data_IF_516267977393
#
_entry.id   IF_516267977393
#
_cell.length_a   1.000
_cell.length_b   1.000
_cell.length_c   1.000
_cell.angle_alpha   90.00
_cell.angle_beta   90.00
_cell.angle_gamma   90.00
#
_symmetry.space_group_name_H-M   'P 1'
#
loop_
_entity.id
_entity.type
_entity.pdbx_description
1 polymer ?
#
# COMPACT_ATOMS: atom_id res chain seq x y z
N UNK A 1 24.31 3.64 7.89
CA UNK A 1 22.85 2.86 7.89
C UNK A 1 21.71 3.51 7.84
N UNK A 2 21.20 4.12 6.90
CA UNK A 2 20.35 4.55 6.48
C UNK A 2 19.03 3.89 7.49
N UNK A 3 18.51 4.62 8.16
CA UNK A 3 17.26 4.43 9.32
C UNK A 3 16.15 3.84 8.17
N UNK A 4 15.10 3.22 8.01
CA UNK A 4 14.13 2.80 6.45
C UNK A 4 13.34 3.52 6.90
N UNK A 5 12.78 5.02 7.05
CA UNK A 5 12.15 5.57 7.54
C UNK A 5 10.82 6.02 5.88
N UNK A 6 11.24 5.32 5.02
CA UNK A 6 10.55 5.73 3.88
C UNK A 6 9.57 4.98 3.49
N UNK A 7 8.21 4.88 3.75
CA UNK A 7 7.40 4.01 2.99
C UNK A 7 5.74 4.06 2.56
N UNK A 8 5.88 3.30 2.27
CA UNK A 8 4.20 3.22 1.63
C UNK A 8 3.01 2.02 2.39
N UNK A 9 2.27 2.46 2.69
CA UNK A 9 1.09 2.45 3.78
C UNK A 9 0.22 1.32 2.86
N UNK A 10 0.15 0.23 3.20
CA UNK A 10 -1.24 -0.78 2.37
C UNK A 10 -1.76 -1.44 3.50
N UNK A 11 -3.28 -0.89 3.28
CA UNK A 11 -4.30 -1.89 4.14
C UNK A 11 -4.59 -3.22 3.20
N UNK A 12 -4.67 -4.56 3.43
CA UNK A 12 -5.40 -5.43 2.75
C UNK A 12 -6.49 -5.79 3.42
N UNK A 13 -7.85 -5.05 2.81
CA UNK A 13 -9.34 -5.73 3.06
C UNK A 13 -9.98 -6.72 1.98
N UNK A 14 -9.76 -8.03 3.05
CA UNK A 14 -10.93 -8.91 2.36
C UNK A 14 -11.73 -9.02 2.03
N UNK A 15 -12.82 -8.85 0.55
CA UNK A 15 -14.42 -8.86 0.82
C UNK A 15 -15.00 -9.48 2.30
N UNK A 16 -16.09 -8.58 2.47
CA UNK A 16 -16.98 -8.82 3.49
C UNK A 16 -17.70 -10.28 3.41
N UNK A 17 -17.25 -10.90 2.61
CA UNK A 17 -18.03 -12.29 1.98
C UNK A 17 -17.82 -13.16 2.75
N UNK A 18 -17.88 -13.91 4.21
CA UNK A 18 -17.78 -15.13 4.71
C UNK A 18 -17.50 -14.64 6.27
N UNK A 19 -17.91 -13.93 7.22
CA UNK A 19 -18.58 -14.45 8.15
C UNK A 19 -19.35 -15.32 8.38
N UNK A 20 -20.09 -15.86 7.69
CA UNK A 20 -21.30 -17.13 7.35
C UNK A 20 -20.75 -18.47 7.48
N UNK A 21 -20.31 -19.06 8.04
CA UNK A 21 -20.78 -21.01 8.62
C UNK A 21 -19.04 -21.50 9.06
N UNK A 22 -19.46 -21.73 10.66
CA UNK A 22 -18.51 -22.61 11.60
C UNK A 22 -18.53 -24.07 10.93
N UNK A 23 -17.04 -24.13 10.41
CA UNK A 23 -16.63 -25.86 10.71
C UNK A 23 -14.97 -25.61 10.85
N UNK A 24 -14.55 -25.62 12.35
CA UNK A 24 -13.53 -26.28 12.10
C UNK A 24 -13.01 -27.70 12.15
N UNK A 25 -12.61 -28.01 10.79
CA UNK A 25 -11.55 -28.74 10.79
C UNK A 25 -9.94 -28.37 10.72
N UNK A 26 -9.37 -28.80 11.52
CA UNK A 26 -8.14 -29.24 11.51
C UNK A 26 -7.37 -28.19 11.91
N UNK A 27 -6.44 -27.92 13.41
CA UNK A 27 -5.60 -26.61 13.43
C UNK A 27 -4.68 -26.26 12.18
N UNK A 28 -4.81 -25.26 12.55
CA UNK A 28 -3.88 -24.25 11.39
C UNK A 28 -3.15 -23.88 12.25
N UNK A 29 -2.26 -23.64 12.19
CA UNK A 29 -0.78 -22.92 12.94
C UNK A 29 -1.07 -21.51 11.99
N UNK A 30 -1.45 -20.16 13.71
CA UNK A 30 -1.65 -18.84 12.91
C UNK A 30 -0.25 -18.00 13.85
N UNK A 31 0.36 -17.27 12.70
CA UNK A 31 1.09 -16.79 13.46
C UNK A 31 0.40 -14.98 12.90
N UNK A 32 -0.40 -14.42 13.79
CA UNK A 32 -1.00 -13.08 13.41
C UNK A 32 -2.14 -12.98 12.40
N UNK A 33 -1.56 -12.39 11.31
CA UNK A 33 -2.16 -11.92 9.98
C UNK A 33 -2.05 -13.38 9.13
N UNK A 34 -0.57 -13.87 8.84
CA UNK A 34 -0.18 -15.08 8.13
C UNK A 34 -0.82 -16.23 8.52
N UNK A 35 -1.30 -16.97 7.78
CA UNK A 35 -1.40 -18.61 7.58
C UNK A 35 -0.67 -19.27 6.75
N UNK A 36 0.03 -20.84 7.38
CA UNK A 36 0.52 -21.38 6.47
C UNK A 36 -0.53 -22.45 6.30
N UNK A 37 -0.87 -23.06 5.28
CA UNK A 37 -1.03 -24.36 4.70
C UNK A 37 -0.15 -25.50 5.11
N UNK A 38 -1.55 -26.60 4.72
CA UNK A 38 -0.46 -27.85 4.50
C UNK A 38 0.64 -28.19 4.40
N UNK A 39 0.37 -27.10 3.09
CA UNK A 39 1.92 -27.41 2.15
C UNK A 39 2.94 -26.81 2.30
N UNK A 40 2.94 -25.98 3.17
CA UNK A 40 4.38 -24.94 3.62
C UNK A 40 3.77 -23.55 3.01
N UNK A 41 3.00 -23.00 2.33
CA UNK A 41 2.57 -21.64 1.70
C UNK A 41 2.22 -21.05 2.82
N UNK A 42 2.89 -19.30 2.35
CA UNK A 42 2.52 -18.54 3.69
C UNK A 42 1.27 -17.53 2.61
N UNK A 43 0.39 -17.58 3.03
CA UNK A 43 -1.03 -16.62 2.88
C UNK A 43 -1.26 -15.92 3.97
N UNK A 44 -1.27 -14.33 3.29
CA UNK A 44 -2.32 -13.32 4.04
C UNK A 44 -3.46 -13.12 3.66
N UNK A 45 -4.27 -13.47 4.72
CA UNK A 45 -5.85 -13.47 4.32
C UNK A 45 -6.17 -14.29 3.44
N UNK A 46 -5.97 -15.36 2.97
CA UNK A 46 -5.73 -16.11 2.12
C UNK A 46 -5.45 -15.92 0.83
N UNK A 47 -4.74 -15.24 0.38
CA UNK A 47 -4.11 -15.23 -0.97
C UNK A 47 -2.67 -15.11 -0.79
N UNK A 48 -2.42 -15.50 -2.07
CA UNK A 48 -0.89 -15.93 -2.19
C UNK A 48 -0.38 -14.82 -2.38
N UNK A 49 1.18 -14.81 -1.48
CA UNK A 49 1.29 -13.12 -1.28
C UNK A 49 1.98 -12.73 -2.13
N UNK A 50 3.02 -13.37 -3.26
CA UNK A 50 3.42 -13.25 -4.59
C UNK A 50 2.51 -12.37 -4.99
N UNK A 51 1.13 -12.83 -5.64
CA UNK A 51 0.32 -12.10 -6.64
C UNK A 51 -0.44 -10.73 -5.87
N UNK A 52 -0.44 -10.67 -4.77
CA UNK A 52 -0.90 -9.92 -3.86
C UNK A 52 0.05 -8.51 -4.29
N UNK A 53 1.68 -9.01 -3.99
CA UNK A 53 2.32 -7.95 -4.10
C UNK A 53 2.67 -6.78 -5.56
N UNK A 54 2.57 -7.90 -6.20
CA UNK A 54 2.16 -7.54 -8.35
C UNK A 54 1.06 -7.20 -8.19
N UNK A 55 -0.10 -7.45 -8.12
CA UNK A 55 -1.02 -6.47 -8.16
C UNK A 55 -1.18 -4.92 -7.56
N UNK A 56 -1.01 -5.45 -6.38
CA UNK A 56 -0.22 -3.82 -5.75
C UNK A 56 0.10 -2.61 -6.72
N UNK A 57 1.67 -3.19 -7.34
CA UNK A 57 2.76 -2.54 -7.79
C UNK A 57 1.42 -1.89 -9.28
N UNK A 58 1.05 -2.95 -9.69
CA UNK A 58 0.01 -2.43 -10.76
C UNK A 58 -0.79 -1.59 -10.23
N UNK A 59 -1.31 -1.79 -9.23
CA UNK A 59 -2.34 -0.68 -8.56
C UNK A 59 -1.52 0.68 -8.53
N UNK A 60 -0.54 0.69 -7.83
CA UNK A 60 0.39 2.01 -7.34
C UNK A 60 0.92 2.52 -8.63
N UNK A 61 1.60 1.89 -9.56
CA UNK A 61 2.15 2.31 -11.28
C UNK A 61 0.79 3.25 -11.47
N UNK A 62 -0.40 2.76 -11.51
CA UNK A 62 -1.71 2.83 -12.80
C UNK A 62 -1.91 4.37 -11.70
N UNK A 63 -2.19 4.04 -10.38
CA UNK A 63 -2.60 5.78 -9.80
C UNK A 63 -2.08 6.59 -9.73
N UNK A 64 -0.39 6.28 -9.28
CA UNK A 64 0.54 7.17 -9.77
C UNK A 64 1.20 7.79 -11.10
N UNK A 65 0.60 7.06 -12.12
CA UNK A 65 0.77 7.69 -13.48
C UNK A 65 -0.10 8.28 -13.63
N UNK A 66 -1.54 8.09 -13.19
CA UNK A 66 -3.06 9.04 -13.97
C UNK A 66 -2.69 10.16 -12.91
N UNK A 67 -1.95 10.11 -11.90
CA UNK A 67 -2.04 11.63 -11.26
C UNK A 67 -0.94 11.97 -12.12
N UNK A 68 -0.09 11.82 -13.16
CA UNK A 68 0.96 12.85 -13.51
C UNK A 68 0.12 13.58 -14.31
N UNK A 69 -0.72 13.16 -15.05
CA UNK A 69 -1.43 13.32 -16.23
C UNK A 69 -2.76 14.73 -15.47
N UNK A 70 -2.68 15.08 -13.95
CA UNK A 70 -3.77 15.95 -13.49
C UNK A 70 -2.44 16.72 -13.15
N UNK A 71 -3.32 18.76 -13.37
CA UNK A 71 -2.69 19.97 -13.34
C UNK A 71 -2.25 19.45 -11.67
N UNK A 72 -0.70 20.52 -11.32
CA UNK A 72 0.00 20.40 -9.91
C UNK A 72 -1.03 21.79 -9.80
N UNK A 73 -1.32 21.44 -8.13
CA UNK A 73 -2.07 23.04 -7.70
C UNK A 73 -1.54 22.47 -5.95
N UNK A 74 -1.72 23.74 -4.94
CA UNK A 74 -1.44 23.36 -3.89
C UNK A 74 -2.20 22.72 -2.81
N UNK A 75 -1.97 22.16 -2.04
CA UNK A 75 -2.69 21.48 -1.16
C UNK A 75 -3.78 21.53 -0.64
N UNK A 76 -5.06 21.08 -0.36
CA UNK A 76 -5.68 21.68 -0.02
C UNK A 76 -6.02 20.80 1.17
N UNK A 77 -7.40 21.21 2.29
CA UNK A 77 -7.76 20.69 3.35
C UNK A 77 -8.77 19.06 3.09
N UNK A 78 -9.51 19.87 1.17
CA UNK A 78 -10.35 18.39 0.84
C UNK A 78 -9.25 17.66 0.27
N UNK A 79 -7.61 17.96 -0.11
CA UNK A 79 -7.64 16.65 -0.80
C UNK A 79 -6.77 15.39 0.55
N UNK A 80 -6.59 15.67 1.33
CA UNK A 80 -6.87 14.64 2.42
C UNK A 80 -8.46 14.17 2.74
N UNK A 81 -9.42 14.53 1.93
CA UNK A 81 -9.89 13.85 2.13
C UNK A 81 -10.34 12.73 1.15
N UNK A 82 -9.68 13.27 -0.10
CA UNK A 82 -10.08 12.67 -1.42
C UNK A 82 -9.49 11.04 -1.73
N UNK A 83 -10.35 10.00 -2.19
CA UNK A 83 -10.20 8.68 -2.01
C UNK A 83 -10.47 8.38 -3.43
N UNK A 84 -9.64 8.16 -3.85
CA UNK A 84 -9.46 7.36 -5.15
C UNK A 84 -10.27 5.60 -5.42
N UNK A 85 -10.61 5.75 -6.33
CA UNK A 85 -11.12 3.75 -6.39
C UNK A 85 -11.28 3.49 -7.67
N UNK A 86 -10.17 2.45 -8.21
CA UNK A 86 -9.76 1.91 -9.74
C UNK A 86 -10.17 0.29 -9.55
N UNK A 87 -10.94 0.01 -10.11
CA UNK A 87 -11.51 -1.50 -10.37
C UNK A 87 -10.44 -1.74 -11.37
N UNK A 88 -10.17 -2.97 -11.35
CA UNK A 88 -8.82 -4.44 -12.49
C UNK A 88 -9.14 -5.46 -12.51
N UNK A 89 -10.05 -5.32 -13.27
CA UNK A 89 -10.85 -6.77 -13.35
C UNK A 89 -9.98 -7.54 -14.42
N UNK A 90 -9.81 -8.66 -14.41
CA UNK A 90 -8.69 -9.81 -15.10
C UNK A 90 -8.61 -9.68 -16.77
N UNK A 91 -9.66 -9.52 -17.10
CA UNK A 91 -10.13 -9.15 -18.28
C UNK A 91 -10.02 -7.35 -18.82
N UNK A 92 -9.28 -6.73 -17.89
CA UNK A 92 -9.08 -5.30 -18.42
C UNK A 92 -10.60 -4.83 -18.66
N UNK A 93 -10.06 -3.15 -18.64
CA UNK A 93 -11.24 -2.17 -19.54
C UNK A 93 -10.46 -1.71 -20.47
N UNK A 94 -11.67 -0.33 -20.93
CA UNK A 94 -10.74 0.43 -21.65
C UNK A 94 -9.51 1.35 -20.78
N UNK A 95 -9.93 1.55 -19.79
CA UNK A 95 -8.39 2.30 -18.66
C UNK A 95 -7.82 1.57 -17.87
N UNK A 96 -8.02 0.62 -17.66
CA UNK A 96 -7.38 -0.48 -16.67
C UNK A 96 -6.54 -1.83 -17.64
N UNK A 97 -5.42 -2.01 -17.38
CA UNK A 97 -4.92 -2.91 -18.58
C UNK A 97 -5.22 -4.79 -17.96
N UNK A 98 -5.51 -5.33 -18.60
CA UNK A 98 -5.67 -6.75 -18.68
C UNK A 98 -4.61 -7.71 -17.79
N UNK A 99 -4.74 -8.52 -16.90
CA UNK A 99 -3.60 -8.93 -15.75
C UNK A 99 -4.10 -10.67 -16.01
N UNK A 100 -3.42 -11.23 -15.00
CA UNK A 100 -3.26 -12.51 -14.32
C UNK A 100 -3.98 -12.52 -13.18
N UNK A 101 -3.89 -11.80 -12.34
CA UNK A 101 -4.47 -11.66 -11.27
C UNK A 101 -6.09 -11.44 -11.10
N UNK A 102 -6.73 -12.27 -9.99
CA UNK A 102 -8.31 -12.29 -10.02
C UNK A 102 -8.48 -10.89 -10.05
N UNK A 103 -10.03 -10.20 -10.29
CA UNK A 103 -10.27 -8.93 -10.18
C UNK A 103 -10.35 -8.01 -8.75
N UNK A 104 -9.80 -7.57 -8.54
CA UNK A 104 -9.10 -6.66 -7.53
C UNK A 104 -9.80 -4.81 -7.64
N UNK A 105 -9.76 -4.62 -6.27
CA UNK A 105 -10.03 -2.91 -6.37
C UNK A 105 -8.98 -2.11 -5.56
N UNK A 106 -8.42 -1.21 -6.03
CA UNK A 106 -7.28 -0.30 -5.11
C UNK A 106 -8.18 0.87 -5.27
N UNK A 107 -7.84 1.58 -3.63
CA UNK A 107 -8.48 2.71 -3.36
C UNK A 107 -7.00 3.60 -2.76
N UNK A 108 -6.79 4.77 -3.54
CA UNK A 108 -5.83 5.51 -2.87
C UNK A 108 -6.67 6.30 -2.16
N UNK A 109 -5.80 7.06 -0.96
CA UNK A 109 -6.17 7.98 0.17
C UNK A 109 -4.88 9.05 -0.36
N UNK A 110 -6.19 10.04 -0.66
CA UNK A 110 -5.25 11.40 -0.48
C UNK A 110 -4.65 11.73 -1.24
N UNK A 111 -4.29 11.28 -3.13
CA UNK A 111 -2.72 11.03 -4.11
C UNK A 111 -2.33 12.46 -3.92
N UNK A 112 -3.45 13.42 -4.30
CA UNK A 112 -2.64 14.67 -4.24
C UNK A 112 -1.57 14.99 -2.65
N UNK A 113 -1.96 14.88 -1.65
CA UNK A 113 -0.83 14.64 -0.37
C UNK A 113 0.27 14.22 -1.08
N UNK A 114 -0.12 13.38 -1.29
CA UNK A 114 1.04 12.12 -1.40
C UNK A 114 2.42 12.33 -2.31
N UNK A 115 1.55 13.20 -3.45
CA UNK A 115 2.35 13.75 -4.46
C UNK A 115 3.16 14.66 -4.02
N UNK A 116 2.70 15.43 -3.21
CA UNK A 116 2.89 16.63 -2.37
C UNK A 116 4.01 15.90 -1.36
N UNK A 117 4.24 14.84 -0.52
CA UNK A 117 4.73 15.20 0.63
C UNK A 117 6.27 14.41 -0.56
N UNK A 118 6.23 13.62 -1.77
CA UNK A 118 7.34 12.84 -2.13
C UNK A 118 7.48 13.90 -2.80
N UNK A 119 7.39 15.06 -3.56
CA UNK A 119 7.72 16.28 -3.77
C UNK A 119 8.53 17.31 -2.99
N UNK A 120 8.21 17.03 -1.72
CA UNK A 120 8.93 18.11 -0.46
C UNK A 120 10.48 17.01 0.00
N UNK A 121 10.38 15.76 -0.18
CA UNK A 121 11.40 14.87 -0.03
C UNK A 121 12.30 14.65 -1.15
N UNK A 122 12.04 15.31 -2.51
CA UNK A 122 12.61 15.40 -3.79
C UNK A 122 12.58 13.73 -4.34
N UNK A 123 11.34 12.82 -4.12
CA UNK A 123 11.69 11.98 -4.73
C UNK A 123 10.65 12.24 -6.25
N UNK A 124 10.87 11.94 -7.23
CA UNK A 124 10.24 12.37 -8.68
C UNK A 124 9.50 10.97 -8.69
N UNK A 125 8.20 11.49 -9.41
CA UNK A 125 7.51 10.37 -10.17
C UNK A 125 8.20 9.11 -10.55
N UNK A 126 8.96 9.50 -11.30
CA UNK A 126 9.50 8.07 -12.61
C UNK A 126 10.57 7.74 -11.48
N UNK A 127 11.11 8.30 -10.67
CA UNK A 127 12.10 7.90 -9.78
C UNK A 127 11.22 7.02 -8.79
N UNK A 128 10.48 6.83 -8.29
CA UNK A 128 9.58 6.42 -7.54
C UNK A 128 8.97 5.28 -8.04
N UNK A 129 8.09 5.44 -9.26
CA UNK A 129 7.53 4.45 -10.20
C UNK A 129 8.56 3.06 -10.06
N UNK A 130 9.58 3.14 -11.00
CA UNK A 130 10.83 2.73 -11.09
C UNK A 130 11.51 1.67 -10.02
N UNK A 131 11.69 2.57 -8.78
CA UNK A 131 11.61 1.83 -7.22
C UNK A 131 10.35 0.41 -6.88
N UNK A 132 9.39 1.31 -6.58
CA UNK A 132 8.33 0.35 -6.42
C UNK A 132 8.08 -0.92 -7.37
N UNK A 133 7.86 -0.65 -8.74
CA UNK A 133 7.17 -1.66 -9.74
C UNK A 133 8.64 -2.92 -10.27
N UNK A 134 9.64 -2.53 -9.77
CA UNK A 134 11.03 -3.76 -9.80
C UNK A 134 10.37 -5.00 -8.62
N UNK A 135 10.48 -6.28 -8.80
CA UNK A 135 10.56 -6.98 -7.86
C UNK A 135 11.24 -6.57 -6.05
N UNK A 136 10.01 -6.78 -5.72
CA UNK A 136 10.16 -6.52 -4.24
C UNK A 136 10.53 -7.92 -3.41
N UNK A 137 11.65 -7.20 -2.19
CA UNK A 137 12.51 -8.24 -1.67
C UNK A 137 11.50 -8.48 -0.30
N UNK A 138 10.97 -9.23 0.37
CA UNK A 138 10.72 -9.60 1.66
C UNK A 138 11.01 -9.60 2.67
N UNK A 139 11.03 -9.06 3.36
CA UNK A 139 11.82 -8.88 4.84
C UNK A 139 11.11 -9.74 5.62
N UNK A 140 11.56 -11.12 6.14
CA UNK A 140 10.98 -12.08 7.23
C UNK A 140 11.49 -11.71 8.53
N UNK A 141 10.92 -10.63 9.05
CA UNK A 141 10.78 -10.21 10.48
C UNK A 141 9.67 -9.54 10.88
N UNK A 142 8.82 -10.67 11.22
CA UNK A 142 7.40 -10.42 11.49
C UNK A 142 7.37 -9.46 13.03
N UNK A 143 7.82 -7.97 12.85
CA UNK A 143 6.92 -7.34 14.26
C UNK A 143 6.01 -7.62 14.92
N UNK A 144 5.75 -7.54 16.41
CA UNK A 144 4.86 -7.67 17.06
C UNK A 144 3.45 -7.51 16.58
N UNK A 145 3.09 -6.35 15.44
CA UNK A 145 1.68 -6.14 14.56
C UNK A 145 1.61 -7.36 14.06
N UNK A 146 2.17 -8.28 12.97
CA UNK A 146 2.19 -9.33 12.26
C UNK A 146 1.76 -8.66 11.08
N UNK A 147 2.99 -7.76 10.18
CA UNK A 147 2.63 -6.59 8.94
C UNK A 147 4.15 -7.78 7.99
N UNK A 148 3.11 -6.99 7.13
CA UNK A 148 4.30 -7.74 5.79
C UNK A 148 4.94 -6.35 5.65
N UNK A 149 6.14 -6.60 5.47
CA UNK A 149 7.13 -6.29 4.75
C UNK A 149 8.15 -6.11 3.63
N UNK A 150 8.01 -5.17 2.65
CA UNK A 150 8.73 -5.70 1.56
C UNK A 150 9.83 -4.30 1.24
N UNK A 151 11.11 -4.80 0.91
CA UNK A 151 11.89 -3.66 0.65
C UNK A 151 12.08 -3.76 -0.85
N UNK A 152 11.86 -2.06 -1.61
CA UNK A 152 12.68 -2.28 -2.90
C UNK A 152 13.79 -2.50 -3.27
N UNK A 153 14.03 -2.74 -4.72
CA UNK A 153 15.72 -3.93 -4.95
C UNK A 153 16.87 -2.74 -5.00
N UNK A 154 16.22 -1.58 -4.64
CA UNK A 154 17.27 -0.42 -4.79
C UNK A 154 17.31 0.16 -2.78
N UNK A 155 17.11 -0.49 -1.81
CA UNK A 155 17.04 -0.03 -0.58
C UNK A 155 16.08 1.16 -0.54
N UNK A 156 15.59 1.53 -1.21
CA UNK A 156 14.68 3.39 -0.96
C UNK A 156 13.51 2.87 -0.16
N UNK A 157 12.93 2.48 -0.28
CA UNK A 157 11.31 2.63 0.06
C UNK A 157 10.70 0.84 0.71
N UNK A 158 10.43 0.95 1.98
CA UNK A 158 9.35 -0.16 2.39
C UNK A 158 8.24 -0.32 2.30
N UNK A 159 7.59 -1.12 1.34
CA UNK A 159 5.74 -1.54 1.29
C UNK A 159 5.58 -2.38 2.86
N UNK A 160 4.62 -1.62 3.06
CA UNK A 160 4.22 -2.08 5.04
C UNK A 160 3.01 -2.43 4.50
N UNK A 161 2.43 -3.38 5.36
CA UNK A 161 0.98 -3.52 5.25
C UNK A 161 0.22 -2.98 6.81
N UNK A 162 -0.68 -2.48 6.78
CA UNK A 162 -1.24 -2.05 8.13
C UNK A 162 -2.66 -2.46 8.42
N UNK A 163 -2.82 -2.54 9.71
CA UNK A 163 -4.14 -2.67 10.01
C UNK A 163 -5.20 -1.76 9.84
N UNK A 164 -6.66 -1.79 9.65
CA UNK A 164 -7.89 -0.88 9.24
C UNK A 164 -7.30 0.08 10.44
N UNK A 165 -7.75 -0.12 11.22
CA UNK A 165 -7.16 1.20 12.69
C UNK A 165 -5.87 1.89 12.42
N UNK A 166 -4.58 1.19 11.87
CA UNK A 166 -3.67 2.61 11.47
C UNK A 166 -3.56 3.04 10.10
N UNK A 167 -4.44 2.54 8.94
CA UNK A 167 -4.93 3.44 8.21
C UNK A 167 -5.88 4.06 8.28
N UNK A 168 -6.63 4.10 9.38
CA UNK A 168 -7.61 5.39 9.41
C UNK A 168 -6.62 6.19 10.64
N UNK A 169 -6.25 6.23 11.31
CA UNK A 169 -5.34 6.93 12.24
C UNK A 169 -4.52 7.73 11.11
N UNK A 170 -3.91 7.09 10.28
CA UNK A 170 -2.71 7.88 9.16
C UNK A 170 -3.88 8.77 8.50
N UNK A 171 -4.61 8.75 8.06
CA UNK A 171 -5.87 9.94 7.26
C UNK A 171 -6.05 10.93 8.06
N UNK A 172 -6.56 10.64 9.45
CA UNK A 172 -6.31 11.57 10.35
C UNK A 172 -5.23 12.47 10.50
N UNK A 173 -4.31 11.69 10.81
CA UNK A 173 -2.93 12.54 11.00
C UNK A 173 -2.31 13.30 9.84
N UNK A 174 -2.62 12.84 8.37
CA UNK A 174 -2.07 13.50 7.21
C UNK A 174 -2.20 15.36 7.16
N UNK A 175 -3.20 16.10 7.72
CA UNK A 175 -3.07 17.84 7.93
C UNK A 175 -2.19 17.94 8.75
N UNK A 176 -2.29 17.47 10.06
CA UNK A 176 -0.80 17.61 11.13
C UNK A 176 0.54 17.35 10.78
N UNK A 177 0.46 16.04 9.89
CA UNK A 177 1.85 15.39 9.55
C UNK A 177 2.40 16.38 8.40
N UNK A 178 1.52 16.98 7.33
CA UNK A 178 1.80 18.19 6.35
C UNK A 178 2.00 19.52 6.87
N UNK A 179 1.61 19.81 7.74
CA UNK A 179 2.04 20.86 8.93
C UNK A 179 3.34 20.62 9.26
N UNK A 180 4.35 19.58 9.82
CA UNK A 180 5.33 19.13 10.61
C UNK A 180 6.11 19.33 9.55
N UNK A 181 5.88 18.78 8.29
CA UNK A 181 7.24 17.99 7.38
C UNK A 181 7.23 19.80 6.39
N UNK A 182 6.31 20.30 6.56
CA UNK A 182 6.50 21.68 5.60
C UNK A 182 7.32 22.45 6.36
N UNK A 183 7.12 22.58 7.76
CA UNK A 183 7.62 23.80 8.81
C UNK A 183 9.07 22.96 9.14
N UNK A 184 9.45 21.51 9.37
CA UNK A 184 10.40 20.92 10.03
C UNK A 184 10.85 20.24 8.83
N UNK A 185 12.12 21.10 7.94
CA UNK A 185 12.26 20.11 6.79
C UNK A 185 13.21 18.64 7.34
N UNK A 186 13.71 18.75 8.61
CA UNK A 186 14.44 17.86 9.11
C UNK A 186 14.06 17.12 10.24
N UNK A 187 12.53 17.08 10.05
CA UNK A 187 12.16 16.23 11.00
C UNK A 187 12.17 14.78 10.91
N UNK A 188 12.04 14.12 12.55
CA UNK A 188 12.59 12.64 12.29
C UNK A 188 11.28 11.93 12.35
N UNK A 189 10.31 12.09 11.88
CA UNK A 189 8.83 11.35 11.56
C UNK A 189 9.22 10.57 10.70
N UNK A 190 8.47 9.55 10.80
CA UNK A 190 8.74 8.48 9.25
C UNK A 190 7.93 9.21 7.92
N UNK A 191 8.31 9.56 6.88
CA UNK A 191 8.39 9.50 5.13
C UNK A 191 7.23 8.83 4.75
N UNK A 192 5.84 9.29 4.88
CA UNK A 192 4.98 8.07 4.10
C UNK A 192 4.49 8.86 2.78
N UNK A 193 4.71 7.77 1.67
CA UNK A 193 4.68 8.47 0.43
C UNK A 193 3.65 7.80 -0.47
N UNK A 194 2.84 6.93 0.28
CA UNK A 194 1.79 6.52 0.09
C UNK A 194 0.32 5.77 0.96
N UNK A 195 -1.07 5.89 0.85
CA UNK A 195 -1.59 5.15 1.62
C UNK A 195 -2.78 4.08 0.44
N UNK A 196 -2.71 3.39 0.56
CA UNK A 196 -3.82 2.18 -0.34
C UNK A 196 -4.41 1.68 0.32
N UNK A 197 -5.49 0.89 -0.22
CA UNK A 197 -6.27 -0.91 0.14
C UNK A 197 -6.24 -1.00 -0.79
N UNK A 198 -5.99 -2.35 -0.89
CA UNK A 198 -5.95 -3.47 -2.00
C UNK A 198 -7.56 -4.11 -1.13
N UNK A 199 -8.22 -4.72 -2.42
CA UNK A 199 -9.38 -4.84 -2.04
C UNK A 199 -9.85 -5.97 -3.02
N UNK A 200 -9.83 -7.14 -2.97
CA UNK A 200 -10.22 -8.30 -4.02
C UNK A 200 -11.41 -8.85 -3.30
#
# INVERSE_FOLDING_TARGET
MSSIAQSVQVHIDPTEDEDADGVDIGKKHKLGHLRVDMQGNVTFKRLPITQLVEALQLGIQYTVGGLQAKAAHDVLYQDFLTVEIIHFPKEGTKTTPAHHFNDFTIRSYAPVAFRHFRELFNIKPDEFLYSICKPLRELKNPGASGSLFYLTSDDEFILKTVQKKEAEFLKCLLPGYYMNVTQNPRTLLPKFFGLYCYQV
#
